data_IF_457037804724
#
_entry.id   IF_457037804724
#
_cell.length_a   1.000
_cell.length_b   1.000
_cell.length_c   1.000
_cell.angle_alpha   90.00
_cell.angle_beta   90.00
_cell.angle_gamma   90.00
#
_symmetry.space_group_name_H-M   'P 1'
#
loop_
_entity.id
_entity.type
_entity.pdbx_description
1 polymer ?
#
# COMPACT_ATOMS: atom_id res chain seq x y z
N UNK A 1 6.16 -8.13 1.13
CA UNK A 1 5.03 -7.65 0.18
C UNK A 1 5.75 -5.71 0.03
N UNK A 2 6.18 -5.18 0.38
CA UNK A 2 6.69 -4.02 0.57
C UNK A 2 8.22 -3.49 -0.64
N UNK A 3 8.99 -4.88 -0.58
CA UNK A 3 9.61 -5.01 -2.02
C UNK A 3 8.51 -4.65 -3.17
N UNK A 4 7.93 -5.77 -3.08
CA UNK A 4 6.90 -5.70 -4.40
C UNK A 4 6.07 -4.38 -4.68
N UNK A 5 5.19 -3.94 -3.78
CA UNK A 5 5.08 -3.09 -3.33
C UNK A 5 5.51 -1.45 -4.39
N UNK A 6 6.84 -1.37 -3.73
CA UNK A 6 8.00 -0.61 -4.44
C UNK A 6 8.06 -1.12 -5.53
N UNK A 7 8.52 -2.11 -6.37
CA UNK A 7 8.55 -2.51 -8.05
C UNK A 7 7.03 -1.95 -8.53
N UNK A 8 6.11 -2.46 -8.03
CA UNK A 8 5.03 -1.51 -8.51
C UNK A 8 4.73 0.39 -8.94
N UNK A 9 5.62 0.67 -8.28
CA UNK A 9 5.72 2.14 -8.74
C UNK A 9 6.89 2.04 -9.61
N UNK A 10 8.24 1.44 -8.94
CA UNK A 10 9.35 1.79 -10.37
C UNK A 10 9.28 1.01 -11.51
N UNK A 11 8.33 0.28 -11.72
CA UNK A 11 8.27 -0.30 -13.17
C UNK A 11 7.03 0.54 -13.94
N UNK A 12 6.03 1.14 -13.30
CA UNK A 12 4.67 2.01 -13.97
C UNK A 12 3.63 1.15 -13.85
N UNK A 13 3.96 -0.20 -12.97
CA UNK A 13 1.84 -0.55 -12.98
C UNK A 13 1.61 -0.53 -12.38
N UNK A 14 1.94 1.43 -10.82
CA UNK A 14 0.68 1.79 -10.43
C UNK A 14 1.16 2.89 -11.16
N UNK A 15 -0.18 3.60 -11.84
CA UNK A 15 -0.15 4.87 -12.38
C UNK A 15 -0.80 6.06 -11.12
N UNK A 16 -0.73 7.77 -11.45
CA UNK A 16 -0.75 8.61 -10.40
C UNK A 16 -2.85 7.98 -9.42
N UNK A 17 -3.27 7.67 -10.41
CA UNK A 17 -4.89 7.63 -10.11
C UNK A 17 -4.89 6.05 -9.70
N UNK A 18 -3.91 5.48 -9.22
CA UNK A 18 -4.10 4.01 -8.89
C UNK A 18 -4.44 4.39 -7.34
N UNK A 19 -5.06 2.90 -6.63
CA UNK A 19 -5.33 2.61 -5.46
C UNK A 19 -5.26 1.59 -5.38
N UNK A 20 -4.46 1.02 -4.17
CA UNK A 20 -3.80 -0.15 -3.78
C UNK A 20 -4.07 -0.55 -2.10
N UNK A 21 -4.50 -1.57 -2.45
CA UNK A 21 -4.94 -2.73 -1.15
C UNK A 21 -4.17 -3.62 -0.99
N UNK A 22 -3.90 -3.90 0.67
CA UNK A 22 -2.96 -4.87 0.98
C UNK A 22 -3.73 -5.59 2.11
N UNK A 23 -3.85 -6.66 1.86
CA UNK A 23 -4.76 -7.61 2.97
C UNK A 23 -3.66 -8.52 4.04
N UNK A 24 -3.44 -7.88 5.05
CA UNK A 24 -2.41 -8.54 6.00
C UNK A 24 -3.30 -9.61 7.46
N UNK A 25 -2.96 -10.30 7.82
CA UNK A 25 -3.45 -10.72 9.14
C UNK A 25 -3.00 -9.89 10.36
N UNK A 26 -4.52 -9.28 11.26
CA UNK A 26 -4.15 -8.46 12.17
C UNK A 26 -3.47 -9.05 13.06
N UNK A 27 -3.01 -9.56 13.37
CA UNK A 27 -1.70 -9.59 14.34
C UNK A 27 -0.28 -9.88 13.83
N UNK A 28 -0.37 -9.76 12.51
CA UNK A 28 1.40 -9.67 11.62
C UNK A 28 1.66 -8.13 12.08
N UNK A 29 2.96 -7.84 12.18
CA UNK A 29 3.71 -6.28 12.00
C UNK A 29 3.35 -5.37 11.05
N UNK A 30 2.54 -4.40 11.37
CA UNK A 30 2.25 -3.42 10.33
C UNK A 30 2.66 -3.15 9.09
N UNK A 31 1.68 -2.95 7.62
CA UNK A 31 2.40 -2.69 6.54
C UNK A 31 3.36 -1.36 7.06
N UNK A 32 4.16 -1.76 6.63
CA UNK A 32 4.96 0.22 6.03
C UNK A 32 5.05 0.40 4.46
N UNK A 33 4.58 1.26 3.98
CA UNK A 33 4.87 1.93 2.87
C UNK A 33 6.19 2.30 2.37
N UNK A 34 6.20 1.79 1.36
CA UNK A 34 7.91 2.24 0.55
C UNK A 34 7.53 3.57 0.21
N UNK A 35 8.48 4.39 -0.11
CA UNK A 35 8.64 5.98 -0.58
C UNK A 35 7.68 5.82 -1.88
N UNK A 36 6.85 7.18 -2.24
CA UNK A 36 6.32 7.13 -3.27
C UNK A 36 5.11 6.70 -3.18
N UNK A 37 4.10 6.13 -1.72
CA UNK A 37 2.99 5.89 -1.91
C UNK A 37 2.59 6.63 -0.67
N UNK A 38 1.36 7.11 -0.37
CA UNK A 38 0.58 7.68 0.24
C UNK A 38 -0.37 7.14 1.28
N UNK A 39 -0.76 6.97 2.38
CA UNK A 39 -1.54 5.75 3.73
C UNK A 39 -2.90 6.70 2.82
N UNK A 40 -3.76 5.93 2.87
CA UNK A 40 -5.37 6.53 2.29
C UNK A 40 -6.01 6.57 3.10
N UNK A 41 -5.96 5.15 3.82
CA UNK A 41 -6.87 4.53 4.97
C UNK A 41 -5.99 3.10 5.26
N UNK A 42 -6.49 2.48 6.84
CA UNK A 42 -6.21 1.75 7.27
C UNK A 42 -7.86 0.96 7.71
N UNK A 43 -7.91 -0.46 7.60
CA UNK A 43 -9.46 -1.02 8.24
C UNK A 43 -9.35 -2.38 8.59
N UNK A 44 -9.57 -2.34 9.93
CA UNK A 44 -9.55 -3.72 10.60
C UNK A 44 -10.60 -4.41 11.21
N UNK A 45 -10.91 -6.02 10.46
CA UNK A 45 -11.81 -6.71 10.62
C UNK A 45 -11.44 -7.60 11.07
N UNK A 46 -10.93 -7.64 12.63
CA UNK A 46 -10.75 -8.64 13.58
C UNK A 46 -9.42 -9.24 13.05
N UNK A 47 -9.39 -9.75 12.52
CA UNK A 47 -8.29 -11.04 11.95
C UNK A 47 -7.73 -10.46 10.57
N UNK A 48 -8.41 -9.11 10.10
CA UNK A 48 -7.64 -8.83 8.61
C UNK A 48 -7.50 -7.23 8.93
N UNK A 49 -6.63 -6.98 8.65
CA UNK A 49 -6.26 -5.48 7.86
C UNK A 49 -5.98 -4.92 6.99
N UNK A 50 -6.87 -4.64 5.91
CA UNK A 50 -6.95 -3.78 4.92
C UNK A 50 -5.49 -2.37 4.99
N UNK A 51 -4.59 -2.51 4.28
CA UNK A 51 -3.63 -1.31 4.12
C UNK A 51 -4.43 -0.69 2.98
N UNK A 52 -4.79 0.63 2.54
CA UNK A 52 -4.74 1.62 1.20
C UNK A 52 -3.62 2.48 1.32
N UNK A 53 -3.30 2.78 -0.04
CA UNK A 53 -2.31 3.91 -0.23
C UNK A 53 -2.53 4.11 -1.89
N UNK A 54 -2.39 5.19 -2.31
CA UNK A 54 -2.00 5.61 -3.60
C UNK A 54 -0.77 6.02 -3.73
N UNK A 55 0.01 6.13 -5.25
CA UNK A 55 0.66 6.53 -5.45
C UNK A 55 1.01 8.15 -4.94
N UNK A 56 2.17 8.92 -4.69
CA UNK A 56 2.30 10.29 -4.83
C UNK A 56 2.73 10.46 -6.23
N UNK A 57 1.55 11.13 -7.20
CA UNK A 57 2.61 12.05 -8.17
C UNK A 57 3.24 12.92 -7.58
N UNK A 58 4.44 12.44 -8.56
CA UNK A 58 5.52 13.50 -8.61
C UNK A 58 5.01 14.82 -9.40
N UNK A 59 4.45 16.06 -8.65
CA UNK A 59 4.34 17.00 -9.28
C UNK A 59 5.50 17.65 -10.45
#
# INVERSE_FOLDING_TARGET
IEKLIKQLGERGFAKASSLIAVERDAKMRPLTWPLGFRTVKERNYGTATIYYAEPESSL
#
